data_IF_673789650108
#
_entry.id   IF_673789650108
#
_cell.length_a   1.000
_cell.length_b   1.000
_cell.length_c   1.000
_cell.angle_alpha   90.00
_cell.angle_beta   90.00
_cell.angle_gamma   90.00
#
_symmetry.space_group_name_H-M   'P 1'
#
loop_
_entity.id
_entity.type
_entity.pdbx_description
1 polymer ?
#
# COMPACT_ATOMS: atom_id res chain seq x y z
N UNK A 1 -1.61 -22.24 -0.40
CA UNK A 1 -0.99 -20.96 -0.88
C UNK A 1 -0.37 -20.07 0.35
N UNK A 2 0.35 -19.60 0.36
CA UNK A 2 0.92 -18.92 1.36
C UNK A 2 1.09 -16.95 0.95
N UNK A 3 0.30 -16.44 1.59
CA UNK A 3 -0.35 -15.03 1.99
C UNK A 3 0.45 -14.23 2.65
N UNK A 4 1.28 -13.35 2.58
CA UNK A 4 1.61 -12.76 3.59
C UNK A 4 1.34 -11.09 3.47
N UNK A 5 0.25 -9.98 4.74
CA UNK A 5 -0.45 -9.15 4.22
C UNK A 5 -0.27 -8.34 5.74
N UNK A 6 0.13 -7.03 5.12
CA UNK A 6 -0.16 -5.98 6.03
C UNK A 6 -1.59 -4.99 5.79
N UNK A 7 -1.90 -4.28 6.75
CA UNK A 7 -2.96 -3.54 7.23
C UNK A 7 -4.77 -4.21 6.59
N UNK A 8 -4.81 -5.94 7.14
CA UNK A 8 -5.32 -6.58 6.80
C UNK A 8 -6.64 -6.70 8.28
N UNK A 9 -6.40 -5.73 9.14
CA UNK A 9 -7.74 -5.55 10.01
C UNK A 9 -8.80 -4.55 10.21
N UNK A 10 -8.80 -3.51 8.95
CA UNK A 10 -9.92 -2.84 8.56
C UNK A 10 -9.56 -2.43 7.58
N UNK A 11 -11.48 -2.06 7.01
CA UNK A 11 -11.15 -1.37 5.34
C UNK A 11 -10.79 -2.25 4.37
N UNK A 12 -10.28 -1.60 3.52
CA UNK A 12 -9.74 -2.68 2.41
C UNK A 12 -9.56 -3.75 2.46
N UNK A 13 -8.15 -3.74 3.24
CA UNK A 13 -7.57 -5.02 3.76
C UNK A 13 -8.54 -5.73 4.51
N UNK A 14 -9.12 -5.81 5.23
CA UNK A 14 -9.99 -6.66 6.05
C UNK A 14 -11.26 -7.31 4.78
N UNK A 15 -11.77 -6.41 4.16
CA UNK A 15 -12.45 -6.99 2.57
C UNK A 15 -11.79 -8.31 2.01
N UNK A 16 -10.57 -7.53 1.19
CA UNK A 16 -9.67 -9.08 1.04
C UNK A 16 -9.26 -9.94 1.56
N UNK A 17 -8.71 -10.23 2.78
CA UNK A 17 -8.59 -10.56 3.43
C UNK A 17 -9.88 -11.93 3.77
N UNK A 18 -11.16 -11.52 3.82
CA UNK A 18 -12.31 -12.47 3.63
C UNK A 18 -12.41 -12.82 2.52
N UNK A 19 -11.56 -12.89 1.13
CA UNK A 19 -11.33 -13.55 0.10
C UNK A 19 -10.73 -14.54 -0.07
N UNK A 20 -9.77 -14.13 0.17
CA UNK A 20 -8.14 -15.42 0.72
C UNK A 20 -8.63 -16.14 1.61
N UNK A 21 -9.33 -16.17 2.91
CA UNK A 21 -9.59 -17.13 3.70
C UNK A 21 -10.56 -18.44 2.79
N UNK A 22 -11.38 -17.85 1.97
CA UNK A 22 -11.79 -18.89 1.62
C UNK A 22 -11.76 -19.88 0.69
N UNK A 23 -10.27 -19.31 0.04
CA UNK A 23 -9.43 -20.57 -0.75
C UNK A 23 -9.12 -21.65 -0.38
N UNK A 24 -9.20 -22.70 -0.70
CA UNK A 24 -8.75 -23.92 0.12
C UNK A 24 -7.32 -23.96 0.21
N UNK A 25 -6.67 -24.79 1.33
CA UNK A 25 -5.25 -24.63 1.39
C UNK A 25 -4.64 -23.73 1.71
N UNK A 26 -4.98 -22.35 1.92
CA UNK A 26 -4.44 -21.23 1.88
C UNK A 26 -4.14 -20.62 3.50
N UNK A 27 -2.98 -20.30 3.80
CA UNK A 27 -2.60 -19.62 5.10
C UNK A 27 -2.30 -18.14 4.73
N UNK A 28 -2.61 -17.77 5.60
CA UNK A 28 -2.72 -16.34 5.55
C UNK A 28 -1.98 -15.82 6.64
N UNK A 29 -0.66 -14.75 6.87
CA UNK A 29 0.20 -14.23 7.66
C UNK A 29 -0.30 -12.71 7.60
N UNK A 30 -0.48 -12.23 8.86
CA UNK A 30 -1.26 -11.10 8.63
C UNK A 30 -0.31 -9.96 9.84
N UNK A 31 0.27 -8.93 9.28
CA UNK A 31 0.87 -8.27 10.19
C UNK A 31 -0.09 -6.81 10.56
N UNK A 32 0.16 -6.88 11.99
CA UNK A 32 -1.00 -6.37 12.90
C UNK A 32 -0.80 -5.70 14.11
N UNK A 33 -0.30 -4.29 15.06
CA UNK A 33 -0.03 -3.87 16.53
C UNK A 33 -1.16 -4.63 17.02
N UNK A 34 -0.47 -5.12 18.42
CA UNK A 34 -1.43 -5.34 19.66
C UNK A 34 -1.96 -6.60 19.82
N UNK A 35 -2.33 -7.27 20.85
CA UNK A 35 -2.61 -8.52 21.17
C UNK A 35 -3.81 -8.63 21.08
N UNK A 36 -4.95 -9.80 20.95
CA UNK A 36 -6.13 -9.95 21.31
C UNK A 36 -6.82 -9.57 19.95
N UNK A 37 -6.51 -9.10 18.99
CA UNK A 37 -7.43 -9.13 17.65
C UNK A 37 -7.63 -10.32 16.91
N UNK A 38 -8.81 -10.78 17.13
CA UNK A 38 -9.51 -12.14 16.33
C UNK A 38 -9.43 -11.72 14.70
N UNK A 39 -8.80 -13.15 14.22
CA UNK A 39 -8.92 -13.06 13.31
C UNK A 39 -9.62 -14.55 12.51
N UNK A 40 -10.55 -14.45 11.27
CA UNK A 40 -10.86 -15.64 10.52
C UNK A 40 -10.02 -17.03 10.27
N UNK A 41 -10.53 -17.94 10.57
CA UNK A 41 -10.00 -19.31 10.12
C UNK A 41 -8.85 -19.32 9.23
N UNK A 42 -8.01 -19.83 9.19
CA UNK A 42 -6.82 -19.83 8.16
C UNK A 42 -6.05 -18.78 8.64
N UNK A 43 -6.13 -17.68 9.03
CA UNK A 43 -5.22 -16.39 9.15
C UNK A 43 -4.72 -16.91 10.55
N UNK A 44 -3.59 -15.92 10.60
CA UNK A 44 -2.12 -15.76 11.86
C UNK A 44 -2.01 -14.68 12.05
N UNK A 45 -2.53 -14.36 13.18
CA UNK A 45 -1.88 -12.55 12.91
C UNK A 45 -0.14 -12.43 13.64
N UNK A 46 0.82 -11.73 13.24
CA UNK A 46 2.42 -11.65 14.08
C UNK A 46 2.29 -10.28 14.61
N UNK A 47 2.92 -9.93 15.15
CA UNK A 47 3.19 -8.41 15.87
C UNK A 47 4.05 -7.88 14.95
N UNK A 48 3.66 -6.93 14.27
CA UNK A 48 3.87 -5.60 13.17
C UNK A 48 3.36 -4.32 13.97
N UNK A 49 4.50 -3.67 14.35
CA UNK A 49 4.69 -1.96 14.34
C UNK A 49 5.18 -1.22 13.14
N UNK A 50 4.92 -0.97 11.87
CA UNK A 50 4.93 -0.41 10.64
C UNK A 50 6.02 1.12 11.50
N UNK A 51 5.82 1.77 12.07
CA UNK A 51 6.42 2.57 13.05
C UNK A 51 7.93 2.11 13.51
N UNK A 52 8.24 1.05 13.19
CA UNK A 52 9.29 0.61 14.16
C UNK A 52 10.31 -0.53 12.69
N UNK A 53 11.12 0.28 12.73
CA UNK A 53 12.06 -0.66 11.56
C UNK A 53 12.22 -2.07 11.92
N UNK A 54 12.54 -2.16 13.50
CA UNK A 54 13.10 -3.24 14.43
C UNK A 54 11.61 -4.35 14.22
N UNK A 55 10.53 -3.88 14.35
CA UNK A 55 9.43 -4.42 14.09
C UNK A 55 8.80 -5.58 12.84
N UNK A 56 9.69 -4.92 11.89
CA UNK A 56 9.51 -5.07 10.88
C UNK A 56 10.88 -6.01 10.00
N UNK A 57 11.81 -6.06 10.61
CA UNK A 57 12.96 -7.07 10.62
C UNK A 57 12.39 -8.17 11.52
N UNK A 58 12.05 -8.19 12.48
CA UNK A 58 10.75 -9.22 13.65
C UNK A 58 10.16 -9.89 12.70
N UNK A 59 9.07 -9.55 12.35
CA UNK A 59 8.48 -10.03 11.26
C UNK A 59 8.29 -10.71 10.67
N UNK A 60 9.75 -9.85 9.44
CA UNK A 60 10.11 -10.77 8.40
C UNK A 60 10.73 -12.41 8.87
N UNK A 61 11.34 -12.00 9.81
CA UNK A 61 11.73 -13.55 10.18
C UNK A 61 11.13 -14.06 10.62
N UNK A 62 10.01 -13.62 11.62
CA UNK A 62 8.87 -14.87 11.95
C UNK A 62 8.43 -15.32 11.49
N UNK A 63 8.18 -14.46 9.65
CA UNK A 63 7.62 -15.40 8.86
C UNK A 63 8.76 -16.04 7.87
N UNK A 64 9.71 -15.96 7.62
CA UNK A 64 10.72 -16.65 6.96
C UNK A 64 10.92 -18.17 8.29
N UNK A 65 11.02 -17.76 9.25
CA UNK A 65 10.88 -19.55 10.61
C UNK A 65 9.59 -20.13 9.89
N UNK A 66 8.48 -19.48 9.31
CA UNK A 66 7.02 -20.16 8.99
C UNK A 66 6.98 -20.58 7.71
N UNK A 67 7.85 -20.57 7.15
CA UNK A 67 7.51 -20.79 5.93
C UNK A 67 8.53 -22.47 5.46
N UNK A 68 9.48 -22.37 6.50
CA UNK A 68 9.98 -23.41 6.48
C UNK A 68 10.81 -23.73 4.70
N UNK A 69 10.62 -24.56 4.03
CA UNK A 69 10.79 -24.86 2.57
C UNK A 69 9.87 -24.44 1.53
N UNK A 70 8.70 -23.62 2.07
CA UNK A 70 7.66 -23.11 1.18
C UNK A 70 7.87 -21.69 0.86
N UNK A 71 7.20 -21.32 0.13
CA UNK A 71 7.55 -20.10 -0.50
C UNK A 71 5.97 -19.23 -0.39
N UNK A 72 6.30 -17.56 -0.49
CA UNK A 72 5.01 -16.62 -0.18
C UNK A 72 4.50 -16.57 -1.48
N UNK A 73 3.40 -17.26 -2.42
CA UNK A 73 2.54 -17.03 -3.09
C UNK A 73 2.06 -15.49 -3.32
N UNK A 74 1.96 -14.71 -2.61
CA UNK A 74 1.22 -13.20 -2.41
C UNK A 74 2.02 -12.50 -1.25
N UNK A 75 2.38 -11.57 -2.16
CA UNK A 75 3.05 -10.58 -0.80
C UNK A 75 1.92 -9.32 -0.97
N UNK A 76 1.54 -8.58 0.15
CA UNK A 76 0.48 -7.72 0.02
C UNK A 76 0.78 -6.82 1.16
N UNK A 77 0.98 -5.35 0.67
CA UNK A 77 1.63 -3.90 1.49
C UNK A 77 0.54 -3.24 1.28
N UNK A 78 -0.24 -3.66 1.93
CA UNK A 78 -1.15 -2.51 2.22
C UNK A 78 -1.55 -1.81 3.12
N UNK A 79 -1.24 -1.71 4.26
CA UNK A 79 -1.17 -0.62 5.49
C UNK A 79 -1.13 0.92 5.13
N UNK A 80 -1.82 1.64 5.48
CA UNK A 80 -1.35 3.00 5.30
C UNK A 80 -2.07 3.94 6.59
N UNK A 81 -1.40 4.59 6.68
CA UNK A 81 -2.21 6.13 7.78
C UNK A 81 -1.60 7.41 6.76
N UNK A 82 -2.55 8.35 7.97
CA UNK A 82 -2.68 9.56 7.30
C UNK A 82 -2.26 10.67 8.32
N UNK A 83 -0.88 11.15 8.73
CA UNK A 83 -1.36 11.81 10.03
C UNK A 83 -2.07 13.32 9.62
N UNK A 84 -2.08 13.85 10.30
CA UNK A 84 -3.27 15.40 9.93
C UNK A 84 -1.86 16.54 10.01
N UNK A 85 -0.77 16.32 11.09
CA UNK A 85 0.62 17.10 10.91
C UNK A 85 1.78 16.08 10.46
N UNK A 86 2.76 17.28 10.27
CA UNK A 86 4.01 16.07 10.23
C UNK A 86 4.93 16.07 11.69
N UNK A 87 4.62 16.52 12.49
CA UNK A 87 5.20 16.62 14.05
C UNK A 87 5.56 15.21 14.41
N UNK A 88 4.91 14.32 14.17
CA UNK A 88 4.44 12.75 14.59
C UNK A 88 5.93 11.73 13.95
N UNK A 89 6.81 10.89 14.73
CA UNK A 89 7.96 10.12 14.81
C UNK A 89 7.66 8.97 14.69
N UNK A 90 8.08 8.22 13.87
CA UNK A 90 8.33 6.82 14.32
C UNK A 90 9.49 6.34 15.53
N UNK A 91 9.68 5.32 15.87
CA UNK A 91 10.92 4.60 16.64
C UNK A 91 12.14 4.98 16.41
N UNK A 92 12.34 5.43 15.00
CA UNK A 92 13.77 5.23 14.36
C UNK A 92 14.00 6.60 13.71
N UNK A 93 12.63 7.70 14.45
CA UNK A 93 13.38 9.27 13.93
C UNK A 93 12.56 9.58 12.96
N UNK A 94 12.18 8.73 11.94
CA UNK A 94 11.33 9.38 10.85
C UNK A 94 10.32 9.98 11.35
N UNK A 95 9.38 10.96 9.95
CA UNK A 95 7.83 10.86 10.00
C UNK A 95 6.96 9.75 9.93
N UNK A 96 5.70 9.84 11.06
CA UNK A 96 5.69 8.85 11.60
C UNK A 96 4.83 8.32 9.75
N UNK A 97 4.04 9.07 9.15
CA UNK A 97 3.36 8.90 7.91
C UNK A 97 3.96 7.91 6.36
N UNK A 98 5.76 8.94 6.49
CA UNK A 98 6.65 8.28 5.85
C UNK A 98 7.25 7.24 6.19
N UNK A 99 7.69 6.82 7.69
CA UNK A 99 7.47 5.83 8.12
C UNK A 99 7.35 4.35 7.39
N UNK A 100 5.28 4.79 8.22
CA UNK A 100 4.77 3.45 7.99
C UNK A 100 4.29 3.24 6.53
N UNK A 101 3.95 4.57 5.58
CA UNK A 101 3.45 4.20 4.50
C UNK A 101 4.61 3.21 2.95
N UNK A 102 5.89 3.65 3.74
CA UNK A 102 6.96 3.76 2.53
C UNK A 102 7.75 3.14 3.41
N UNK A 103 9.10 3.42 4.28
CA UNK A 103 10.14 2.88 4.65
C UNK A 103 9.71 1.42 5.33
N UNK A 104 8.81 1.29 6.12
CA UNK A 104 8.59 -0.03 6.21
C UNK A 104 8.36 -1.00 5.45
N UNK A 105 7.21 -0.94 4.22
CA UNK A 105 6.74 -1.37 3.29
C UNK A 105 7.93 -1.81 2.37
N UNK A 106 8.95 -0.89 2.00
CA UNK A 106 9.71 -0.68 0.78
C UNK A 106 11.52 -2.27 1.96
N UNK A 107 11.33 -1.66 3.06
CA UNK A 107 12.33 -2.91 4.09
C UNK A 107 11.60 -4.19 4.23
N UNK A 108 10.31 -4.28 4.09
CA UNK A 108 9.36 -5.46 4.21
C UNK A 108 9.35 -5.90 2.70
N UNK A 109 9.44 -5.55 1.70
CA UNK A 109 9.32 -5.88 0.15
C UNK A 109 10.70 -6.54 -0.25
N UNK A 110 11.63 -5.93 0.76
CA UNK A 110 13.40 -6.54 0.47
C UNK A 110 13.57 -7.58 1.14
N UNK A 111 13.02 -7.45 2.61
CA UNK A 111 13.30 -8.69 3.25
C UNK A 111 12.86 -9.77 2.61
N UNK A 112 11.60 -9.98 2.03
CA UNK A 112 10.54 -10.84 1.53
C UNK A 112 10.50 -11.21 0.37
N UNK A 113 11.50 -10.57 -0.44
CA UNK A 113 11.75 -10.55 -2.24
C UNK A 113 12.36 -12.20 -2.47
N UNK A 114 13.41 -12.24 -1.37
CA UNK A 114 13.94 -13.76 -1.80
C UNK A 114 13.30 -15.02 -1.98
N UNK A 115 12.37 -14.58 -0.65
CA UNK A 115 10.87 -15.80 -0.50
C UNK A 115 9.84 -16.05 -1.30
N UNK A 116 9.61 -14.92 -2.27
CA UNK A 116 8.66 -15.27 -2.77
C UNK A 116 8.66 -16.45 -3.84
N UNK A 117 7.49 -16.78 -4.53
CA UNK A 117 7.60 -18.37 -4.95
C UNK A 117 7.85 -18.05 -6.79
N UNK A 118 8.08 -18.87 -7.37
CA UNK A 118 7.85 -18.69 -8.76
C UNK A 118 6.64 -18.26 -9.41
N UNK A 119 6.28 -16.96 -10.27
CA UNK A 119 5.40 -16.80 -10.74
C UNK A 119 4.33 -15.98 -9.23
N UNK A 120 5.06 -15.53 -8.63
CA UNK A 120 4.31 -15.16 -7.06
C UNK A 120 4.38 -13.73 -7.48
N UNK A 121 3.11 -13.12 -6.63
CA UNK A 121 2.41 -11.63 -6.61
C UNK A 121 3.32 -10.53 -5.54
N UNK A 122 3.38 -9.49 -5.69
CA UNK A 122 3.62 -8.26 -5.07
C UNK A 122 2.81 -7.22 -5.08
N UNK A 123 2.16 -6.77 -4.19
CA UNK A 123 0.79 -6.25 -3.91
C UNK A 123 1.23 -4.50 -3.20
N UNK A 124 1.35 -3.33 -4.20
CA UNK A 124 1.47 -2.35 -3.25
C UNK A 124 0.81 -1.49 -3.20
N UNK A 125 -0.12 -1.05 -2.40
CA UNK A 125 -1.38 -0.12 -2.27
C UNK A 125 -0.65 1.49 -2.18
N UNK A 126 -1.01 2.14 -3.69
CA UNK A 126 -0.99 3.29 -3.62
C UNK A 126 -2.05 4.28 -3.70
N UNK A 127 -2.37 5.71 -4.38
CA UNK A 127 -3.42 6.05 -4.60
C UNK A 127 -3.61 7.12 -5.78
N UNK A 128 -4.38 7.30 -6.17
CA UNK A 128 -4.57 8.55 -7.29
C UNK A 128 -4.17 10.06 -6.85
N UNK A 129 -3.75 10.32 -5.18
CA UNK A 129 -3.50 11.20 -4.52
C UNK A 129 -2.15 12.04 -5.17
N UNK A 130 -1.07 10.82 -6.04
CA UNK A 130 0.30 10.84 -6.45
C UNK A 130 0.42 11.86 -7.70
N UNK A 131 -0.90 12.09 -8.60
CA UNK A 131 -1.06 12.19 -9.65
C UNK A 131 -1.28 14.19 -9.70
N UNK A 132 -0.88 15.18 -9.76
CA UNK A 132 -1.20 16.65 -9.45
C UNK A 132 -2.60 17.25 -10.85
N UNK A 133 -2.42 15.89 -11.78
CA UNK A 133 -3.59 16.23 -13.04
C UNK A 133 -5.28 15.79 -12.31
N UNK A 134 -5.25 14.88 -11.41
CA UNK A 134 -6.07 13.82 -10.39
C UNK A 134 -6.55 15.10 -9.67
N UNK A 135 -5.84 15.16 -8.75
CA UNK A 135 -5.82 15.80 -7.52
C UNK A 135 -5.00 17.20 -7.27
N UNK A 136 -5.48 18.19 -7.27
CA UNK A 136 -4.41 19.85 -7.08
C UNK A 136 -3.21 19.51 -6.02
N UNK A 137 -3.68 18.79 -5.18
CA UNK A 137 -2.48 18.85 -4.48
C UNK A 137 -1.44 17.59 -4.32
N UNK A 138 -1.45 16.84 -5.55
CA UNK A 138 -0.39 15.86 -5.56
C UNK A 138 0.42 16.55 -5.82
N UNK A 139 2.29 15.71 -5.73
CA UNK A 139 3.24 15.92 -5.16
C UNK A 139 3.67 16.16 -7.12
N UNK A 140 4.32 17.49 -7.21
CA UNK A 140 4.95 17.49 -8.51
C UNK A 140 5.95 17.63 -8.07
N UNK A 141 7.07 17.57 -7.13
CA UNK A 141 8.09 17.24 -7.05
C UNK A 141 8.34 16.34 -5.81
N UNK A 142 9.41 15.70 -5.28
CA UNK A 142 9.69 14.73 -4.95
C UNK A 142 11.14 14.95 -3.82
N UNK A 143 11.21 15.13 -2.66
CA UNK A 143 12.45 15.46 -1.19
C UNK A 143 12.27 14.56 -0.66
N UNK A 144 13.13 13.02 -0.94
CA UNK A 144 12.60 12.18 -0.25
C UNK A 144 13.33 12.68 1.51
N UNK A 145 14.35 13.40 1.33
CA UNK A 145 14.60 13.88 3.27
C UNK A 145 13.83 14.49 3.68
N UNK A 146 13.49 15.63 2.43
CA UNK A 146 12.01 16.15 3.51
C UNK A 146 11.10 15.24 4.06
N UNK A 147 10.91 14.26 3.36
CA UNK A 147 9.81 13.24 3.87
C UNK A 147 10.02 12.80 4.98
N UNK A 148 11.21 12.50 5.11
CA UNK A 148 12.21 11.72 6.07
C UNK A 148 12.41 12.40 7.67
N UNK A 149 12.76 13.48 7.55
CA UNK A 149 12.62 14.81 8.29
C UNK A 149 12.01 15.91 8.12
N UNK A 150 10.68 15.90 8.27
CA UNK A 150 10.29 17.40 7.84
C UNK A 150 10.26 18.80 8.53
N UNK A 151 10.27 19.70 8.16
CA UNK A 151 10.34 20.74 9.01
C UNK A 151 9.12 22.03 8.58
N UNK A 152 8.75 23.21 9.56
CA UNK A 152 8.00 23.90 9.24
C UNK A 152 7.46 23.98 7.88
N UNK A 153 8.09 23.91 6.83
CA UNK A 153 7.36 24.43 5.45
C UNK A 153 7.21 23.14 4.84
N UNK A 154 7.27 22.15 4.75
CA UNK A 154 7.20 20.80 4.49
C UNK A 154 5.17 20.72 4.43
N UNK A 155 5.55 19.64 3.18
CA UNK A 155 3.71 19.71 3.29
C UNK A 155 3.39 18.77 5.10
N UNK A 156 2.05 19.05 4.77
CA UNK A 156 0.90 18.27 5.81
C UNK A 156 0.24 17.60 5.28
N UNK A 157 0.14 17.02 6.26
CA UNK A 157 -2.14 15.92 5.83
C UNK A 157 -1.85 15.41 4.72
N UNK A 158 -2.73 16.21 3.92
CA UNK A 158 -3.06 15.17 2.34
C UNK A 158 -2.24 15.16 1.91
N UNK A 159 -1.08 16.61 1.70
CA UNK A 159 -0.05 16.89 0.50
C UNK A 159 1.01 15.38 0.81
N UNK A 160 1.32 15.83 2.22
CA UNK A 160 2.26 14.87 2.64
C UNK A 160 1.73 12.90 2.72
N UNK A 161 0.58 12.96 2.44
CA UNK A 161 0.30 11.65 2.41
C UNK A 161 0.24 11.36 0.75
N UNK A 162 0.19 12.00 0.29
CA UNK A 162 0.21 11.73 -1.50
C UNK A 162 1.40 12.21 -1.80
N UNK A 163 2.43 12.22 -1.06
CA UNK A 163 3.86 11.82 -1.82
C UNK A 163 4.03 10.70 -1.29
N UNK A 164 3.61 10.30 0.03
CA UNK A 164 3.86 8.77 0.43
C UNK A 164 3.63 7.77 -0.24
N UNK A 165 2.72 8.32 -1.29
CA UNK A 165 1.83 6.96 -2.10
C UNK A 165 2.30 7.25 -3.64
N UNK A 166 2.90 8.24 -4.05
CA UNK A 166 4.29 7.95 -4.53
C UNK A 166 4.90 7.47 -4.45
N UNK A 167 5.68 7.55 -3.54
CA UNK A 167 6.77 6.77 -2.73
C UNK A 167 6.50 5.43 -3.45
N UNK A 168 5.56 5.13 -2.99
CA UNK A 168 4.83 3.71 -3.16
C UNK A 168 4.95 3.10 -4.59
N UNK A 169 4.44 3.93 -5.30
CA UNK A 169 4.50 3.24 -6.93
C UNK A 169 5.87 2.87 -7.35
N UNK A 170 6.85 4.29 -7.23
CA UNK A 170 7.90 4.12 -7.20
C UNK A 170 8.86 3.38 -6.54
N UNK A 171 8.54 3.00 -5.56
CA UNK A 171 9.30 1.54 -5.04
C UNK A 171 8.34 0.05 -6.02
N UNK A 172 7.13 0.18 -6.11
CA UNK A 172 6.52 -0.52 -7.19
C UNK A 172 7.58 -1.10 -8.25
N UNK A 173 7.78 -0.11 -8.95
CA UNK A 173 8.28 0.29 -10.33
C UNK A 173 9.83 -0.14 -10.63
N UNK A 174 10.88 -0.19 -9.00
CA UNK A 174 11.83 -0.35 -8.97
C UNK A 174 12.38 -1.84 -8.52
N UNK A 175 10.89 -2.38 -7.81
CA UNK A 175 10.66 -3.64 -7.35
C UNK A 175 10.09 -4.49 -8.44
N UNK A 176 9.72 -4.02 -9.67
CA UNK A 176 9.22 -4.68 -11.23
C UNK A 176 10.72 -4.36 -11.93
N UNK A 177 11.66 -4.07 -12.30
CA UNK A 177 12.82 -3.88 -12.68
C UNK A 177 13.35 -5.55 -11.74
N UNK A 178 13.72 -5.32 -10.75
CA UNK A 178 14.54 -6.16 -9.94
C UNK A 178 13.91 -7.65 -10.41
N UNK A 179 12.11 -7.49 -10.39
CA UNK A 179 11.66 -9.19 -10.52
C UNK A 179 12.04 -9.22 -12.05
N UNK A 180 12.08 -8.71 -12.61
CA UNK A 180 12.30 -8.93 -14.63
C UNK A 180 13.82 -9.54 -13.97
N UNK A 181 14.86 -8.71 -13.59
CA UNK A 181 16.03 -9.43 -13.80
C UNK A 181 16.02 -10.80 -13.06
N UNK A 182 15.49 -11.19 -12.00
CA UNK A 182 15.84 -12.17 -11.01
C UNK A 182 15.08 -13.57 -12.44
N UNK A 183 14.22 -13.30 -13.06
CA UNK A 183 13.55 -14.24 -14.18
C UNK A 183 12.49 -15.19 -13.23
N UNK A 184 12.24 -15.02 -12.49
CA UNK A 184 11.59 -15.97 -11.49
C UNK A 184 9.98 -15.42 -11.86
N UNK A 185 9.41 -14.72 -12.88
CA UNK A 185 8.38 -14.56 -13.25
C UNK A 185 7.57 -13.24 -12.13
N UNK A 186 7.85 -13.17 -11.33
CA UNK A 186 7.54 -12.55 -10.07
C UNK A 186 6.38 -11.31 -10.67
N UNK A 187 5.07 -10.59 -10.38
CA UNK A 187 4.56 -9.75 -10.72
C UNK A 187 4.54 -8.59 -9.86
N UNK A 188 4.67 -7.08 -9.91
CA UNK A 188 4.32 -6.44 -8.78
C UNK A 188 3.83 -5.98 -9.69
N UNK A 189 2.65 -5.41 -8.63
CA UNK A 189 1.66 -4.29 -8.83
C UNK A 189 1.42 -3.33 -7.84
N UNK A 190 1.22 -2.12 -8.66
CA UNK A 190 0.85 -0.72 -8.02
C UNK A 190 -0.49 -0.54 -7.67
N UNK A 191 -1.44 -0.52 -6.64
CA UNK A 191 -2.62 -0.89 -6.87
C UNK A 191 -3.61 0.10 -5.85
N UNK A 192 -4.01 1.62 -6.89
CA UNK A 192 -4.76 2.30 -6.78
C UNK A 192 -6.27 2.00 -6.13
N UNK A 193 -6.64 1.78 -5.22
CA UNK A 193 -8.29 1.40 -4.62
C UNK A 193 -9.38 2.43 -5.29
N UNK A 194 -8.88 3.62 -5.54
CA UNK A 194 -9.94 4.87 -5.92
C UNK A 194 -10.33 5.28 -4.49
N UNK A 195 -11.18 6.68 -4.77
CA UNK A 195 -11.62 7.19 -3.63
C UNK A 195 -12.56 6.24 -2.69
N UNK A 196 -12.15 5.95 -1.57
CA UNK A 196 -12.58 4.76 -1.22
C UNK A 196 -13.71 5.52 0.22
N UNK A 197 -14.79 5.33 0.22
CA UNK A 197 -15.85 5.91 1.71
C UNK A 197 -15.33 4.89 2.66
N UNK A 198 -15.90 4.96 3.52
CA UNK A 198 -15.85 3.86 4.84
C UNK A 198 -14.26 3.20 5.16
N UNK A 199 -13.28 4.12 5.09
CA UNK A 199 -12.22 3.11 5.63
C UNK A 199 -11.40 4.41 6.81
N UNK A 200 -10.85 3.76 7.77
CA UNK A 200 -10.34 4.50 8.92
C UNK A 200 -8.91 5.39 8.83
N UNK A 201 -9.38 5.93 7.02
CA UNK A 201 -7.94 6.33 7.25
C UNK A 201 -8.04 7.44 7.48
N UNK A 202 -8.73 8.45 7.53
CA UNK A 202 -9.52 9.81 8.00
C UNK A 202 -9.49 10.00 10.02
N UNK A 203 -9.14 8.72 10.46
CA UNK A 203 -9.26 8.95 12.00
C UNK A 203 -10.11 8.85 12.50
N UNK A 204 -9.90 8.88 13.74
CA UNK A 204 -11.56 8.74 14.63
C UNK A 204 -12.95 9.68 13.95
N UNK A 205 -13.47 9.53 13.45
CA UNK A 205 -14.42 10.66 13.31
C UNK A 205 -15.58 10.31 14.15
N UNK A 206 -16.37 11.37 14.53
CA UNK A 206 -17.57 11.05 15.43
C UNK A 206 -18.37 9.94 14.85
N UNK A 207 -19.39 9.02 15.63
CA UNK A 207 -19.77 8.23 14.94
C UNK A 207 -21.15 9.14 14.01
N UNK A 208 -21.48 10.32 14.46
CA UNK A 208 -22.41 11.30 13.69
C UNK A 208 -21.65 11.73 12.34
N UNK A 209 -19.85 11.84 12.27
CA UNK A 209 -19.94 12.23 11.19
C UNK A 209 -19.73 11.35 10.05
N UNK A 210 -19.96 9.89 10.47
CA UNK A 210 -19.72 8.93 10.12
C UNK A 210 -20.92 8.28 9.35
N UNK A 211 -21.81 8.79 9.82
CA UNK A 211 -23.09 8.32 9.20
C UNK A 211 -23.80 9.82 8.41
N UNK A 212 -23.55 10.74 8.57
CA UNK A 212 -24.06 12.06 7.65
C UNK A 212 -22.72 12.33 6.60
N UNK A 213 -21.62 12.30 7.23
CA UNK A 213 -20.93 12.61 5.61
C UNK A 213 -20.88 12.08 4.47
N UNK A 214 -21.02 10.31 4.96
CA UNK A 214 -21.53 9.34 3.23
C UNK A 214 -22.89 9.90 2.52
N UNK A 215 -24.12 10.25 3.54
CA UNK A 215 -25.20 10.07 3.00
C UNK A 215 -25.16 11.78 2.27
N UNK A 216 -24.40 12.97 2.44
CA UNK A 216 -24.44 13.92 2.08
C UNK A 216 -23.23 14.41 0.74
N UNK A 217 -22.22 13.52 1.06
CA UNK A 217 -21.27 13.82 0.01
C UNK A 217 -20.97 12.48 -1.26
N UNK A 218 -21.81 11.15 -0.52
CA UNK A 218 -21.89 10.29 -1.82
C UNK A 218 -23.11 11.45 -3.08
N UNK A 219 -23.59 11.57 -2.56
CA UNK A 219 -24.12 12.00 -4.40
C UNK A 219 -23.83 13.23 -4.81
N UNK A 220 -22.81 14.03 -4.14
CA UNK A 220 -22.07 14.86 -4.62
C UNK A 220 -20.66 14.49 -5.61
N UNK A 221 -20.41 13.37 -5.21
CA UNK A 221 -19.38 12.64 -5.59
C UNK A 221 -19.54 11.81 -6.41
N UNK A 222 -21.00 11.30 -6.56
CA UNK A 222 -21.63 10.92 -7.68
C UNK A 222 -21.60 11.57 -8.85
N UNK A 223 -22.70 12.94 -8.65
CA UNK A 223 -22.30 13.46 -9.88
C UNK A 223 -21.15 14.31 -10.46
N UNK A 224 -20.20 14.79 -9.96
CA UNK A 224 -18.48 14.91 -9.69
C UNK A 224 -17.60 13.51 -10.53
N UNK A 225 -18.29 12.55 -10.61
CA UNK A 225 -17.81 11.53 -10.66
C UNK A 225 -18.43 11.04 -11.79
N UNK A 226 -19.38 11.51 -12.46
CA UNK A 226 -19.84 11.66 -14.00
C UNK A 226 -19.12 12.05 -14.95
N UNK A 227 -18.52 13.26 -14.51
CA UNK A 227 -17.52 14.15 -15.95
C UNK A 227 -16.20 13.63 -15.09
N UNK A 228 -16.00 13.03 -13.84
CA UNK A 228 -14.25 13.37 -13.20
C UNK A 228 -14.28 11.46 -13.12
N UNK A 229 -14.20 10.26 -13.94
CA UNK A 229 -14.48 9.17 -13.15
C UNK A 229 -13.13 8.65 -11.43
N UNK A 230 -12.34 9.44 -11.49
CA UNK A 230 -11.48 8.97 -10.23
C UNK A 230 -12.41 9.25 -9.23
N UNK A 231 -13.37 10.81 -9.45
CA UNK A 231 -13.82 11.14 -8.11
C UNK A 231 -15.17 10.17 -7.77
N UNK A 232 -15.31 8.86 -8.40
CA UNK A 232 -16.64 8.23 -8.02
C UNK A 232 -16.01 7.77 -6.72
N UNK A 233 -16.91 7.77 -5.65
CA UNK A 233 -16.92 6.61 -4.40
C UNK A 233 -17.15 5.39 -4.37
N UNK A 234 -15.53 4.70 -4.48
CA UNK A 234 -16.38 3.40 -4.61
C UNK A 234 -16.58 2.94 -2.71
N UNK A 235 -16.65 1.40 -2.41
CA UNK A 235 -16.56 1.14 -1.27
C UNK A 235 -15.83 0.61 -0.73
N UNK A 236 -15.15 0.52 0.29
CA UNK A 236 -14.36 -0.58 0.75
C UNK A 236 -14.69 -1.83 0.40
N UNK A 237 -15.51 -2.54 0.16
CA UNK A 237 -16.07 -3.58 -0.26
C UNK A 237 -15.60 -4.09 -1.44
N UNK A 238 -15.60 -3.07 -2.58
CA UNK A 238 -15.30 -3.64 -3.82
C UNK A 238 -13.78 -2.90 -4.14
N UNK A 239 -13.43 -2.21 -2.99
CA UNK A 239 -11.77 -1.99 -3.55
C UNK A 239 -11.02 -3.14 -2.50
N UNK A 240 -12.01 -3.97 -1.99
CA UNK A 240 -11.12 -4.89 -1.32
C UNK A 240 -10.86 -6.45 -2.59
N UNK A 241 -12.23 -6.85 -2.30
CA UNK A 241 -12.75 -7.22 -3.96
C UNK A 241 -11.56 -7.40 -5.02
N UNK A 242 -10.94 -5.95 -5.36
CA UNK A 242 -10.61 -5.71 -6.09
C UNK A 242 -8.96 -6.23 -6.39
N UNK A 243 -8.74 -5.77 -5.03
CA UNK A 243 -7.54 -5.57 -4.38
C UNK A 243 -7.21 -7.62 -4.25
N UNK A 244 -7.71 -8.28 -4.09
CA UNK A 244 -8.36 -9.65 -3.84
C UNK A 244 -8.29 -10.39 -5.34
N UNK A 245 -8.63 -9.87 -6.01
CA UNK A 245 -8.75 -10.03 -7.45
C UNK A 245 -7.39 -10.57 -8.00
N UNK A 246 -6.27 -9.14 -8.02
CA UNK A 246 -4.96 -8.48 -8.67
C UNK A 246 -4.12 -9.51 -8.18
N UNK A 247 -4.21 -9.89 -6.60
CA UNK A 247 -3.62 -10.83 -6.02
C UNK A 247 -3.57 -11.74 -5.87
N UNK A 248 -4.53 -12.45 -6.21
CA UNK A 248 -4.52 -13.77 -6.69
C UNK A 248 -4.85 -14.13 -8.44
N UNK A 249 -4.78 -13.17 -8.93
CA UNK A 249 -4.37 -13.00 -10.74
C UNK A 249 -5.62 -13.31 -10.92
N UNK A 250 -6.72 -13.68 -10.60
CA UNK A 250 -8.22 -13.28 -11.72
C UNK A 250 -8.14 -12.32 -12.57
N UNK A 251 -7.49 -11.52 -12.29
CA UNK A 251 -7.71 -9.93 -13.43
C UNK A 251 -5.90 -10.41 -14.14
N UNK A 252 -5.99 -10.42 -15.35
CA UNK A 252 -4.77 -10.12 -15.88
C UNK A 252 -4.46 -8.41 -15.80
N UNK A 253 -3.06 -8.45 -15.54
CA UNK A 253 -2.55 -6.96 -15.59
C UNK A 253 -1.93 -6.92 -16.80
N UNK A 254 -2.08 -6.09 -17.98
CA UNK A 254 -1.23 -6.19 -19.13
C UNK A 254 0.30 -5.91 -18.70
N UNK A 255 1.51 -6.66 -19.60
CA UNK A 255 3.11 -6.79 -19.13
C UNK A 255 3.39 -5.19 -18.70
N UNK A 256 3.30 -4.88 -19.96
CA UNK A 256 3.85 -3.28 -20.13
C UNK A 256 3.39 -2.80 -19.03
N UNK A 257 2.28 -3.20 -18.36
CA UNK A 257 1.70 -2.13 -16.95
C UNK A 257 2.06 -2.72 -15.43
N UNK A 258 2.44 -1.87 -14.37
CA UNK A 258 2.41 -1.52 -13.31
C UNK A 258 1.42 -1.21 -12.17
N UNK A 259 1.13 -0.07 -12.44
CA UNK A 259 -0.17 0.62 -12.33
C UNK A 259 -1.60 0.42 -12.77
N UNK A 260 -1.97 0.22 -10.93
CA UNK A 260 -3.37 -0.38 -11.81
C UNK A 260 -4.45 0.56 -11.19
N UNK A 261 -5.34 1.08 -11.26
CA UNK A 261 -6.45 2.03 -10.73
C UNK A 261 -8.06 1.51 -11.09
N UNK A 262 -8.77 1.37 -9.87
CA UNK A 262 -10.13 0.88 -9.72
C UNK A 262 -11.12 2.20 -9.50
N UNK A 263 -11.51 2.75 -10.89
CA UNK A 263 -12.58 3.23 -11.55
C UNK A 263 -14.05 3.36 -11.72
N UNK A 264 -15.00 3.56 -11.14
CA UNK A 264 -16.09 3.33 -11.04
C UNK A 264 -16.00 1.77 -10.90
N UNK A 265 -15.77 1.04 -9.83
CA UNK A 265 -15.57 -0.40 -9.54
C UNK A 265 -15.12 -1.14 -10.66
N UNK A 266 -14.22 -0.95 -11.52
CA UNK A 266 -13.58 -1.52 -12.69
C UNK A 266 -12.23 -1.09 -11.97
N UNK A 267 -11.55 -2.55 -12.58
CA UNK A 267 -10.20 -2.32 -13.10
C UNK A 267 -9.59 -1.88 -14.13
N UNK A 268 -8.98 -0.56 -14.21
CA UNK A 268 -8.42 -0.16 -15.62
C UNK A 268 -6.56 -0.12 -15.15
N UNK A 269 -6.18 -0.11 -16.09
CA UNK A 269 -4.15 -0.26 -16.29
C UNK A 269 -3.85 1.46 -16.70
N UNK A 270 -4.16 2.36 -16.20
CA UNK A 270 -3.56 4.02 -17.00
C UNK A 270 -2.03 3.98 -16.90
N UNK A 271 -1.59 4.97 -17.55
CA UNK A 271 -0.07 5.67 -17.16
C UNK A 271 -0.16 6.40 -15.64
N UNK A 272 0.74 6.45 -15.02
CA UNK A 272 0.59 7.07 -13.23
C UNK A 272 1.25 8.51 -14.26
N UNK A 273 1.33 9.35 -12.95
CA UNK A 273 1.54 10.68 -13.65
C UNK A 273 2.88 10.73 -14.21
N UNK A 274 3.10 11.87 -14.64
CA UNK A 274 5.31 11.95 -15.33
C UNK A 274 6.20 12.06 -14.18
N UNK A 275 5.55 12.68 -12.76
CA UNK A 275 6.50 12.23 -11.70
C UNK A 275 6.96 10.91 -11.52
N UNK A 276 5.74 9.90 -11.69
CA UNK A 276 6.01 8.70 -11.47
C UNK A 276 6.64 7.64 -12.26
N UNK A 277 6.93 8.64 -13.85
CA UNK A 277 7.12 7.51 -15.07
C UNK A 277 8.59 8.16 -14.76
N UNK A 278 9.04 9.30 -14.25
CA UNK A 278 10.71 9.53 -14.36
C UNK A 278 11.49 8.58 -13.11
N UNK A 279 12.66 8.14 -14.38
CA UNK A 279 13.72 7.06 -13.76
C UNK A 279 14.71 7.28 -12.52
N UNK A 280 14.86 8.96 -12.87
CA UNK A 280 15.94 9.95 -12.04
C UNK A 280 15.26 9.70 -10.66
N UNK A 281 14.26 9.96 -10.12
CA UNK A 281 13.41 10.23 -9.09
C UNK A 281 13.06 8.61 -8.54
N UNK A 282 12.82 7.65 -9.35
CA UNK A 282 12.80 6.34 -9.08
C UNK A 282 13.79 6.17 -8.12
N UNK A 283 15.24 5.98 -9.37
CA UNK A 283 16.17 5.72 -8.44
C UNK A 283 16.94 6.23 -7.00
N UNK A 284 16.45 8.03 -7.11
CA UNK A 284 16.57 8.21 -6.04
C UNK A 284 16.13 7.92 -4.78
N UNK A 285 14.81 7.68 -4.88
CA UNK A 285 14.23 7.23 -3.70
C UNK A 285 14.59 6.21 -3.63
N UNK A 286 14.65 4.86 -4.64
CA UNK A 286 15.47 3.58 -3.94
C UNK A 286 16.70 3.45 -2.99
N UNK A 287 18.04 4.39 -3.53
CA UNK A 287 19.10 4.96 -3.10
C UNK A 287 18.80 5.07 -1.97
N UNK A 288 18.11 6.34 -1.37
CA UNK A 288 18.01 7.38 -0.30
C UNK A 288 16.97 6.20 0.90
N UNK A 289 16.67 5.82 0.57
CA UNK A 289 15.54 4.64 1.15
C UNK A 289 16.49 3.75 1.99
N UNK A 290 17.25 3.31 1.12
CA UNK A 290 18.10 2.24 1.09
C UNK A 290 19.47 2.56 2.24
N UNK A 291 19.89 3.83 2.16
CA UNK A 291 20.28 4.12 3.19
C UNK A 291 19.69 4.45 4.69
N UNK A 292 18.48 4.84 4.45
CA UNK A 292 17.80 5.34 5.94
C UNK A 292 17.97 3.98 6.71
N UNK A 293 17.15 3.05 5.96
CA UNK A 293 17.44 1.39 6.53
C UNK A 293 18.55 0.34 6.81
N UNK A 294 19.40 1.24 6.14
CA UNK A 294 20.99 0.87 6.67
C UNK A 294 21.39 -0.76 5.50
N UNK A 295 20.44 -0.54 4.36
CA UNK A 295 20.46 -1.64 3.75
C UNK A 295 21.73 -1.06 1.86
N UNK A 296 22.33 -2.21 1.36
CA UNK A 296 23.02 -2.08 0.16
C UNK A 296 21.68 -1.18 -1.06
N UNK A 297 21.96 0.00 -2.10
CA UNK A 297 21.15 0.26 -2.55
C UNK A 297 20.56 -0.49 -3.83
#
# INVERSE_FOLDING_TARGET
MIIVMTGATSGIGSEALKHFVKLPDTKVYVGARGSGRTAPEGTEILPLDLCSLKSVHSFADNIKQRLENSKIDVLVLNAGVKATDNKQRGEDGFELTFATNHLAHYLLARLLLPNLAKGGKLVITTSDAHDPNIIFFGPKTLDVKELAYPNENSPKGMRFYAATKLCNLLTARSLSVICLKDNRGIRVIAYNPGLTGDTSLMGKQSAFLKIVLPVLIRPLFSVVGMFKPSFFMGTAKRSGEALAELALGKVTVPTDKIYTSLVRGKLTFPNPSQLAQDNTIRDLLWEESAKMIGLPG
#
